data_IF_317773226969
#
_entry.id   IF_317773226969
#
_cell.length_a   1.000
_cell.length_b   1.000
_cell.length_c   1.000
_cell.angle_alpha   90.00
_cell.angle_beta   90.00
_cell.angle_gamma   90.00
#
_symmetry.space_group_name_H-M   'P 1'
#
loop_
_entity.id
_entity.type
_entity.pdbx_description
1 polymer ?
#
# COMPACT_ATOMS: atom_id res chain seq x y z
N UNK A 1 -16.02 32.07 15.05
CA UNK A 1 -16.44 30.53 14.68
C UNK A 1 -15.54 30.21 15.60
N UNK A 2 -15.75 28.91 16.36
CA UNK A 2 -14.03 28.84 16.69
C UNK A 2 -13.91 27.14 16.60
N UNK A 3 -12.75 26.57 16.02
CA UNK A 3 -12.48 25.72 16.49
C UNK A 3 -13.08 24.02 16.86
N UNK A 4 -13.94 23.32 17.33
CA UNK A 4 -14.21 22.79 18.15
C UNK A 4 -13.67 21.42 18.59
N UNK A 5 -12.24 21.60 18.16
CA UNK A 5 -10.92 20.89 18.54
C UNK A 5 -9.88 21.19 18.57
N UNK A 6 -9.84 22.71 19.28
CA UNK A 6 -9.12 24.14 19.31
C UNK A 6 -7.97 23.14 20.70
N UNK A 7 -8.38 22.33 21.81
CA UNK A 7 -7.96 21.52 22.49
C UNK A 7 -7.40 20.70 22.19
N UNK A 8 -7.36 20.16 20.84
CA UNK A 8 -6.53 18.90 20.63
C UNK A 8 -5.35 18.99 19.67
N UNK A 9 -4.93 20.82 19.27
CA UNK A 9 -3.87 21.15 19.45
C UNK A 9 -3.63 22.52 19.50
N UNK A 10 -3.19 22.69 20.70
CA UNK A 10 -2.97 23.38 21.60
C UNK A 10 -2.11 24.72 21.21
N UNK A 11 -0.71 24.16 19.97
CA UNK A 11 0.01 25.16 19.94
C UNK A 11 -0.35 25.38 18.44
N UNK A 12 -1.98 25.27 17.99
CA UNK A 12 -2.05 26.43 16.96
C UNK A 12 -3.35 27.05 16.99
N UNK A 13 -3.58 28.14 15.89
CA UNK A 13 -4.56 29.12 16.52
C UNK A 13 -5.66 28.08 15.91
N UNK A 14 -6.86 28.06 16.98
CA UNK A 14 -8.63 27.87 17.16
C UNK A 14 -8.70 28.21 15.74
N UNK A 15 -8.21 29.20 14.90
CA UNK A 15 -8.88 29.71 14.01
C UNK A 15 -8.75 29.36 12.14
N UNK A 16 -7.59 28.22 12.53
CA UNK A 16 -7.06 27.85 11.21
C UNK A 16 -7.92 26.82 10.40
N UNK A 17 -8.16 27.26 9.15
CA UNK A 17 -8.64 25.98 8.06
C UNK A 17 -7.43 25.55 7.23
N UNK A 18 -8.28 24.43 7.21
CA UNK A 18 -7.40 23.87 6.37
C UNK A 18 -5.97 23.67 6.11
N UNK A 19 -5.23 23.91 7.41
CA UNK A 19 -4.23 23.70 7.67
C UNK A 19 -3.18 24.96 7.05
N UNK A 20 -3.73 25.93 6.61
CA UNK A 20 -3.44 27.10 5.94
C UNK A 20 -3.27 27.05 4.51
N UNK A 21 -3.71 25.85 4.22
CA UNK A 21 -3.80 25.62 2.79
C UNK A 21 -4.81 25.47 1.72
N UNK A 22 -6.02 25.97 1.86
CA UNK A 22 -7.42 25.99 2.24
C UNK A 22 -7.44 25.27 0.05
N UNK A 23 -6.27 25.80 -0.54
CA UNK A 23 -6.55 25.22 -2.10
C UNK A 23 -5.65 23.62 -2.13
N UNK A 24 -5.55 22.86 -1.23
CA UNK A 24 -5.32 22.02 -0.95
C UNK A 24 -5.87 20.98 0.09
N UNK A 25 -6.58 21.53 0.78
CA UNK A 25 -7.43 20.52 1.79
C UNK A 25 -8.75 22.03 2.11
N UNK A 26 -9.89 21.00 1.90
CA UNK A 26 -10.94 21.35 2.04
C UNK A 26 -11.60 20.63 3.69
N UNK A 27 -11.80 21.41 4.79
CA UNK A 27 -12.15 20.67 5.90
C UNK A 27 -13.65 20.89 6.24
N UNK A 28 -14.82 20.34 5.91
CA UNK A 28 -15.96 20.79 5.68
C UNK A 28 -16.43 20.41 6.92
N UNK A 29 -16.33 19.63 8.08
CA UNK A 29 -16.44 19.16 9.76
C UNK A 29 -15.49 20.14 10.52
N UNK A 30 -14.39 20.70 10.09
CA UNK A 30 -13.79 20.94 11.57
C UNK A 30 -13.22 19.85 12.40
N UNK A 31 -12.58 18.35 11.48
CA UNK A 31 -12.80 17.39 12.55
C UNK A 31 -11.26 16.54 11.79
N UNK A 32 -10.96 15.64 12.85
CA UNK A 32 -9.28 15.04 13.02
C UNK A 32 -9.30 13.82 11.69
N UNK A 33 -9.14 13.45 10.77
CA UNK A 33 -9.05 12.38 9.74
C UNK A 33 -8.49 10.75 10.94
N UNK A 34 -8.91 9.97 10.33
CA UNK A 34 -7.82 8.42 10.65
C UNK A 34 -6.60 8.49 10.45
N UNK A 35 -5.74 8.65 11.40
CA UNK A 35 -4.16 8.70 10.77
C UNK A 35 -3.47 7.62 11.29
N UNK A 36 -2.60 7.56 9.90
CA UNK A 36 -1.69 6.53 10.64
C UNK A 36 -0.25 6.87 10.07
N UNK A 37 0.27 7.01 11.10
CA UNK A 37 1.67 7.40 11.30
C UNK A 37 2.55 6.04 11.24
N UNK A 38 3.45 6.21 10.39
CA UNK A 38 3.90 4.48 9.47
C UNK A 38 5.58 4.80 9.76
N UNK A 39 6.38 4.22 10.27
CA UNK A 39 7.78 4.00 10.64
C UNK A 39 8.37 3.18 9.79
N UNK A 40 9.46 3.58 9.52
CA UNK A 40 10.63 2.84 8.79
C UNK A 40 11.25 1.77 9.10
N UNK A 41 11.20 1.65 10.84
CA UNK A 41 11.28 0.23 11.46
C UNK A 41 9.82 -0.67 11.35
N UNK A 42 9.02 -0.21 10.60
CA UNK A 42 7.73 -1.05 10.62
C UNK A 42 6.49 -1.08 11.75
N UNK A 43 6.93 0.37 12.58
CA UNK A 43 5.75 0.17 13.40
C UNK A 43 4.61 1.16 12.78
N UNK A 44 3.83 1.08 13.13
CA UNK A 44 2.56 1.07 12.85
C UNK A 44 1.75 1.88 13.60
N UNK A 45 1.21 3.27 13.89
CA UNK A 45 0.69 4.14 14.42
C UNK A 45 -0.48 4.23 14.26
N UNK A 46 -1.85 4.25 14.78
CA UNK A 46 -3.03 4.43 14.04
C UNK A 46 -4.08 5.36 15.61
N UNK A 47 -4.26 6.51 15.06
CA UNK A 47 -5.48 7.48 15.64
C UNK A 47 -6.81 7.17 14.68
N UNK A 48 -7.93 6.66 15.38
CA UNK A 48 -9.18 6.08 15.06
C UNK A 48 -10.37 7.43 15.38
N UNK A 49 -10.88 7.75 14.14
CA UNK A 49 -11.63 8.96 13.86
C UNK A 49 -12.83 8.29 13.06
N UNK A 50 -13.95 9.13 13.14
CA UNK A 50 -14.92 8.94 12.07
C UNK A 50 -15.45 9.09 11.01
N UNK A 51 -14.37 10.21 10.66
CA UNK A 51 -14.56 10.44 9.06
C UNK A 51 -14.45 9.69 8.39
N UNK A 52 -14.41 10.30 7.09
CA UNK A 52 -14.96 9.68 5.63
C UNK A 52 -13.53 9.17 4.96
N UNK A 53 -12.22 9.33 5.45
CA UNK A 53 -11.24 9.81 4.87
C UNK A 53 -10.35 9.39 5.96
N UNK A 54 -8.92 8.38 5.49
CA UNK A 54 -7.67 8.17 6.18
C UNK A 54 -6.43 8.72 5.60
N UNK A 55 -5.69 9.54 6.84
CA UNK A 55 -4.65 9.96 6.01
C UNK A 55 -3.00 9.18 6.44
N UNK A 56 -2.30 9.09 5.66
CA UNK A 56 -1.20 8.23 5.62
C UNK A 56 0.26 8.98 5.70
N UNK A 57 0.78 9.04 6.74
CA UNK A 57 2.37 9.68 7.09
C UNK A 57 3.51 8.62 7.56
N UNK A 58 4.59 8.44 6.55
CA UNK A 58 5.75 7.67 6.54
C UNK A 58 6.80 8.47 7.39
N UNK A 59 7.40 8.31 8.24
CA UNK A 59 8.46 8.56 9.03
C UNK A 59 9.90 8.14 8.85
N UNK A 60 11.18 8.58 8.01
CA UNK A 60 12.29 7.75 7.84
C UNK A 60 12.84 7.87 8.78
N UNK A 61 14.08 6.80 8.88
CA UNK A 61 15.02 6.55 9.52
C UNK A 61 15.34 7.76 10.46
N UNK A 62 15.51 8.95 9.32
CA UNK A 62 16.59 10.27 10.06
C UNK A 62 15.49 11.15 10.45
N UNK A 63 14.33 10.62 11.01
CA UNK A 63 13.19 11.74 11.86
C UNK A 63 12.70 12.67 10.64
N UNK A 64 12.57 12.66 9.03
CA UNK A 64 12.09 13.64 8.28
C UNK A 64 10.59 12.72 7.81
N UNK A 65 9.71 13.41 7.78
CA UNK A 65 8.07 12.82 7.56
C UNK A 65 7.76 13.08 5.66
N UNK A 66 6.98 12.07 4.76
CA UNK A 66 6.78 12.37 3.94
C UNK A 66 5.42 11.69 4.08
N UNK A 67 4.15 12.96 3.23
CA UNK A 67 2.94 13.00 3.36
C UNK A 67 2.71 11.42 2.25
N UNK A 68 1.87 10.79 2.35
CA UNK A 68 1.48 9.66 1.64
C UNK A 68 0.43 9.70 1.10
N UNK A 69 -0.06 10.97 1.32
CA UNK A 69 -1.31 11.36 1.32
C UNK A 69 -3.03 10.76 2.17
N UNK A 70 -4.35 11.49 1.62
CA UNK A 70 -5.49 11.28 2.04
C UNK A 70 -6.04 10.77 1.40
N UNK A 71 -7.37 9.86 1.46
CA UNK A 71 -7.87 8.70 1.00
C UNK A 71 -9.34 8.90 1.31
N UNK A 72 -10.06 8.87 0.59
CA UNK A 72 -11.55 8.49 0.79
C UNK A 72 -11.98 6.90 1.33
N UNK A 73 -12.74 6.65 2.29
CA UNK A 73 -13.06 5.35 2.38
C UNK A 73 -14.54 4.87 2.07
N UNK A 74 -14.99 3.79 1.84
CA UNK A 74 -16.14 3.22 1.80
C UNK A 74 -16.34 2.03 2.64
N UNK A 75 -17.76 2.25 3.69
CA UNK A 75 -18.41 1.10 4.16
C UNK A 75 -18.48 -0.13 3.13
N UNK A 76 -18.66 -1.40 3.08
CA UNK A 76 -19.02 -2.42 2.54
C UNK A 76 -19.27 -3.24 3.78
N UNK A 77 -20.14 -4.22 3.38
CA UNK A 77 -20.46 -5.62 4.54
C UNK A 77 -19.91 -7.10 4.20
N UNK A 78 -19.49 -7.77 5.00
CA UNK A 78 -18.90 -8.92 4.93
C UNK A 78 -20.05 -9.78 5.30
N UNK A 79 -19.74 -11.22 5.19
CA UNK A 79 -20.59 -12.43 4.82
C UNK A 79 -21.08 -12.29 6.30
N UNK A 80 -20.84 -11.81 7.55
CA UNK A 80 -21.60 -11.78 8.33
C UNK A 80 -22.57 -10.51 8.81
N UNK A 81 -22.53 -9.89 7.85
CA UNK A 81 -22.89 -8.44 7.89
C UNK A 81 -22.42 -7.42 8.82
N UNK A 82 -20.81 -7.56 9.62
CA UNK A 82 -19.86 -6.36 9.98
C UNK A 82 -19.52 -5.55 8.77
N UNK A 83 -19.48 -4.06 9.15
CA UNK A 83 -18.85 -3.04 8.46
C UNK A 83 -16.82 -3.66 8.24
N UNK A 84 -16.93 -3.39 6.76
CA UNK A 84 -15.63 -3.48 6.62
C UNK A 84 -15.01 -2.34 5.74
N UNK A 85 -14.03 -1.32 6.00
CA UNK A 85 -13.52 0.01 5.69
C UNK A 85 -12.94 -0.16 4.66
N UNK A 86 -13.18 0.36 3.77
CA UNK A 86 -11.99 -0.04 2.26
C UNK A 86 -11.80 1.53 2.08
N UNK A 87 -10.25 1.70 1.82
CA UNK A 87 -9.39 3.00 1.58
C UNK A 87 -9.52 2.83 -0.44
N UNK A 88 -9.82 3.73 -1.09
CA UNK A 88 -10.27 4.03 -2.27
C UNK A 88 -8.81 4.72 -2.90
N UNK A 89 -7.49 3.92 -3.67
CA UNK A 89 -6.43 4.31 -3.88
C UNK A 89 -6.47 4.84 -5.39
N UNK A 90 -7.77 5.10 -5.73
CA UNK A 90 -7.61 5.78 -7.10
C UNK A 90 -6.85 6.83 -7.39
N UNK A 91 -6.67 7.53 -6.35
CA UNK A 91 -5.84 8.67 -6.76
C UNK A 91 -4.78 9.03 -6.09
N UNK A 92 -4.13 7.59 -5.21
CA UNK A 92 -2.65 7.64 -5.15
C UNK A 92 -1.50 8.29 -6.25
N UNK A 93 -0.37 9.17 -5.59
CA UNK A 93 0.69 9.43 -6.49
C UNK A 93 1.24 8.08 -7.07
N UNK A 94 1.05 8.28 -8.71
CA UNK A 94 2.07 7.60 -9.11
C UNK A 94 3.52 7.41 -9.07
N UNK A 95 4.37 8.48 -8.20
CA UNK A 95 5.59 8.47 -7.93
C UNK A 95 5.32 7.38 -6.61
N UNK A 96 4.66 7.59 -5.77
CA UNK A 96 4.46 6.57 -4.52
C UNK A 96 4.11 5.56 -5.39
N UNK A 97 2.94 5.01 -5.17
CA UNK A 97 2.72 3.66 -5.77
C UNK A 97 1.77 3.55 -6.96
N UNK A 98 2.00 3.94 -7.92
CA UNK A 98 1.25 2.95 -9.36
C UNK A 98 0.82 1.99 -9.93
N UNK A 99 -0.78 2.74 -9.62
CA UNK A 99 -1.66 1.39 -9.80
C UNK A 99 -2.23 1.41 -11.55
N UNK A 100 -1.73 0.21 -11.91
CA UNK A 100 -1.79 0.28 -13.43
C UNK A 100 -3.06 0.31 -14.30
N UNK A 101 -3.07 0.68 -15.75
CA UNK A 101 -4.90 1.45 -15.91
C UNK A 101 -5.49 -0.44 -16.12
N UNK A 102 -5.29 -1.09 -16.25
CA UNK A 102 -5.85 -2.14 -16.30
C UNK A 102 -6.90 -2.49 -14.82
N UNK A 103 -6.11 -2.15 -13.67
CA UNK A 103 -6.67 -2.15 -12.33
C UNK A 103 -7.31 -0.88 -12.36
N UNK A 104 -6.84 0.01 -12.91
CA UNK A 104 -8.22 1.08 -13.01
C UNK A 104 -9.20 1.19 -13.70
N UNK A 105 -9.12 0.63 -14.60
CA UNK A 105 -10.27 -0.01 -15.57
C UNK A 105 -10.92 -0.52 -15.13
N UNK A 106 -10.93 -1.35 -14.28
CA UNK A 106 -11.63 -2.98 -13.51
C UNK A 106 -11.99 -2.28 -11.84
N UNK A 107 -12.04 -0.70 -11.75
CA UNK A 107 -11.75 -0.26 -10.33
C UNK A 107 -11.07 -1.36 -9.68
N UNK A 108 -10.14 -1.59 -9.63
CA UNK A 108 -9.28 -2.43 -8.51
C UNK A 108 -8.10 -1.54 -8.38
N UNK A 109 -8.80 -0.85 -7.48
CA UNK A 109 -7.80 0.31 -6.65
C UNK A 109 -8.25 0.41 -5.11
N UNK A 110 -9.45 -0.50 -4.59
CA UNK A 110 -9.45 -0.62 -3.12
C UNK A 110 -8.78 -1.50 -1.96
N UNK A 111 -8.48 -0.77 -0.71
CA UNK A 111 -7.90 -1.80 0.02
C UNK A 111 -8.18 -1.56 1.65
N UNK A 112 -8.12 -2.81 2.13
CA UNK A 112 -8.54 -2.71 3.40
C UNK A 112 -7.47 -1.32 4.22
N UNK A 113 -8.11 -0.57 5.49
CA UNK A 113 -7.27 0.46 5.84
C UNK A 113 -6.11 0.32 6.37
N UNK A 114 -6.01 -1.21 7.41
CA UNK A 114 -4.62 -1.21 7.83
C UNK A 114 -3.49 -2.11 6.76
N UNK A 115 -4.48 -2.33 5.69
CA UNK A 115 -3.65 -3.09 4.61
C UNK A 115 -3.30 -2.05 3.33
N UNK A 116 -3.99 -0.96 3.69
CA UNK A 116 -3.53 0.04 2.64
C UNK A 116 -1.95 0.90 3.13
N UNK A 117 -2.37 0.91 4.65
CA UNK A 117 -1.51 1.59 5.44
C UNK A 117 0.21 1.14 5.29
N UNK A 118 -0.01 -0.40 5.03
CA UNK A 118 0.83 -1.28 5.08
C UNK A 118 1.79 -1.23 3.29
N UNK A 119 0.82 -1.65 2.23
CA UNK A 119 0.92 -1.28 1.09
C UNK A 119 1.74 0.37 0.93
N UNK A 120 0.79 1.48 1.35
CA UNK A 120 1.42 2.94 1.06
C UNK A 120 2.95 2.86 1.74
N UNK A 121 2.81 2.93 3.11
CA UNK A 121 4.03 2.41 3.65
C UNK A 121 5.14 1.67 3.14
N UNK A 122 4.80 0.50 2.87
CA UNK A 122 6.10 -0.14 1.97
C UNK A 122 6.06 0.46 0.33
N UNK A 123 5.76 1.11 -0.21
CA UNK A 123 5.97 2.26 -1.27
C UNK A 123 6.73 3.66 -0.55
N UNK A 124 6.65 4.20 0.76
CA UNK A 124 7.21 5.04 1.24
C UNK A 124 8.80 4.29 1.66
N UNK A 125 8.77 3.41 2.14
CA UNK A 125 9.90 2.17 2.64
C UNK A 125 10.56 1.89 1.34
N UNK A 126 10.17 1.61 0.42
CA UNK A 126 11.20 1.34 -0.87
C UNK A 126 11.44 2.51 -1.51
N UNK A 127 10.14 3.49 -1.92
CA UNK A 127 11.22 4.77 -2.19
C UNK A 127 12.01 5.65 -1.33
N UNK A 128 12.15 5.58 -0.22
CA UNK A 128 13.40 5.86 0.99
C UNK A 128 14.55 5.39 1.09
N UNK A 129 14.38 3.72 0.76
CA UNK A 129 15.80 2.76 0.41
C UNK A 129 16.66 3.39 -0.53
N UNK A 130 16.16 3.94 -1.76
CA UNK A 130 16.39 4.29 -2.63
C UNK A 130 16.86 5.56 -2.98
N UNK A 131 16.74 6.49 -2.35
CA UNK A 131 16.26 8.06 -2.35
C UNK A 131 17.89 8.52 -2.06
N UNK A 132 19.18 7.33 -2.05
CA UNK A 132 20.50 7.65 -2.00
C UNK A 132 21.05 8.25 -3.57
N UNK A 133 19.94 8.38 -4.33
CA UNK A 133 20.26 9.02 -5.49
C UNK A 133 19.62 8.07 -7.03
N UNK A 134 19.71 6.61 -6.50
CA UNK A 134 19.78 5.94 -7.97
C UNK A 134 17.88 5.76 -8.41
N UNK A 135 17.11 5.51 -7.79
CA UNK A 135 15.74 5.22 -8.15
C UNK A 135 15.06 6.83 -9.24
N UNK A 136 15.64 7.76 -8.36
CA UNK A 136 15.25 8.83 -9.57
C UNK A 136 16.00 8.89 -10.92
N UNK A 137 17.10 8.22 -11.03
CA UNK A 137 17.77 9.03 -12.53
C UNK A 137 16.95 7.42 -13.14
N UNK A 138 16.57 6.56 -12.90
CA UNK A 138 15.85 5.78 -13.65
C UNK A 138 14.24 5.21 -14.44
N UNK A 139 13.65 6.55 -13.91
CA UNK A 139 12.46 6.43 -14.09
C UNK A 139 11.11 6.23 -13.67
N UNK A 140 11.05 6.68 -12.66
CA UNK A 140 10.11 6.97 -11.05
C UNK A 140 8.66 6.55 -11.60
N UNK A 141 8.43 5.32 -11.13
CA UNK A 141 7.55 4.63 -10.38
C UNK A 141 7.67 4.36 -8.93
N UNK A 142 7.22 4.49 -7.98
CA UNK A 142 7.57 3.72 -6.86
C UNK A 142 6.97 2.53 -6.67
N UNK A 143 6.47 1.60 -5.86
CA UNK A 143 5.78 0.84 -6.10
C UNK A 143 4.51 0.27 -7.00
N UNK A 144 4.43 -0.58 -7.74
CA UNK A 144 3.46 -0.72 -8.86
C UNK A 144 2.62 -1.60 -8.71
N UNK A 145 1.59 -1.86 -8.70
CA UNK A 145 0.31 -2.64 -8.41
C UNK A 145 -0.52 -3.22 -9.65
N UNK A 146 -0.44 -3.85 -9.95
CA UNK A 146 -0.85 -4.69 -10.96
C UNK A 146 -3.00 -4.96 -10.76
N UNK A 147 -3.04 -5.31 -9.39
CA UNK A 147 -3.75 -5.24 -8.90
C UNK A 147 -4.25 -5.29 -7.49
N UNK A 148 -5.26 -4.22 -7.13
CA UNK A 148 -5.79 -4.33 -5.71
C UNK A 148 -7.00 -4.91 -5.32
N UNK A 149 -7.78 -4.68 -4.52
CA UNK A 149 -9.27 -5.30 -4.54
C UNK A 149 -10.32 -3.92 -4.99
N UNK A 150 -11.53 -5.02 -5.99
CA UNK A 150 -12.48 -4.05 -6.31
C UNK A 150 -13.39 -3.70 -5.05
N UNK A 151 -14.34 -2.39 -5.64
CA UNK A 151 -15.32 -1.42 -4.73
C UNK A 151 -16.14 -2.53 -3.47
N UNK A 152 -15.83 -4.16 -3.67
CA UNK A 152 -16.72 -4.82 -2.73
C UNK A 152 -15.46 -5.78 -1.79
N UNK A 153 -14.82 -5.33 -2.33
CA UNK A 153 -13.08 -5.85 -1.51
C UNK A 153 -12.57 -6.83 -2.10
N UNK A 154 -12.88 -7.55 -3.45
CA UNK A 154 -12.70 -9.08 -3.99
C UNK A 154 -11.34 -8.64 -4.78
N UNK A 155 -10.68 -9.79 -4.65
CA UNK A 155 -9.80 -10.12 -5.39
C UNK A 155 -9.83 -11.15 -6.92
N UNK A 156 -8.89 -11.02 -7.53
CA UNK A 156 -9.22 -12.07 -8.82
C UNK A 156 -8.91 -13.33 -8.42
N UNK A 157 -9.85 -14.69 -8.14
CA UNK A 157 -9.46 -15.68 -8.33
C UNK A 157 -9.31 -15.91 -6.00
N UNK A 158 -10.09 -14.95 -5.65
CA UNK A 158 -10.11 -15.03 -3.84
C UNK A 158 -11.28 -14.92 -3.50
N UNK A 159 -11.98 -15.44 -2.98
CA UNK A 159 -13.14 -14.97 -2.14
C UNK A 159 -13.00 -14.81 -0.35
N UNK A 160 -13.69 -13.94 0.05
CA UNK A 160 -13.88 -14.32 1.27
C UNK A 160 -13.24 -13.17 2.42
N UNK A 161 -12.08 -12.89 1.87
CA UNK A 161 -11.20 -11.58 3.26
C UNK A 161 -11.38 -10.54 2.15
N UNK A 162 -12.32 -9.30 1.77
CA UNK A 162 -12.43 -8.36 1.44
C UNK A 162 -11.48 -6.88 2.25
N UNK A 163 -10.85 -6.55 0.49
CA UNK A 163 -9.25 -5.79 0.83
C UNK A 163 -8.06 -6.26 1.29
N UNK A 164 -7.91 -7.27 1.47
CA UNK A 164 -7.02 -7.90 2.28
C UNK A 164 -5.81 -9.02 0.92
N UNK A 165 -5.80 -8.62 -0.02
CA UNK A 165 -5.45 -8.93 -1.23
C UNK A 165 -4.88 -7.82 -2.17
N UNK A 166 -3.42 -7.83 -2.53
CA UNK A 166 -2.75 -7.08 -4.06
C UNK A 166 -1.60 -7.58 -4.54
N UNK A 167 -1.65 -7.92 -6.22
CA UNK A 167 -0.80 -8.02 -6.80
C UNK A 167 0.24 -7.00 -7.07
N UNK A 168 1.81 -6.92 -6.91
CA UNK A 168 2.89 -5.83 -6.70
C UNK A 168 3.11 -6.41 -7.72
N UNK A 169 3.77 -5.68 -8.54
CA UNK A 169 4.99 -6.10 -10.02
C UNK A 169 6.28 -6.27 -9.64
N UNK A 170 6.77 -7.42 -9.71
CA UNK A 170 8.32 -7.44 -9.55
C UNK A 170 9.18 -6.27 -10.22
N UNK A 171 10.59 -5.92 -9.33
CA UNK A 171 10.97 -4.91 -9.85
C UNK A 171 11.55 -4.66 -11.29
N UNK A 172 11.63 -3.75 -12.12
CA UNK A 172 12.56 -3.58 -13.05
C UNK A 172 13.45 -2.81 -13.06
N UNK A 173 14.80 -3.37 -14.48
CA UNK A 173 15.99 -2.54 -14.62
C UNK A 173 16.03 -1.04 -15.71
N UNK A 174 14.52 -1.47 -15.95
CA UNK A 174 13.59 -0.44 -16.99
C UNK A 174 12.36 0.36 -16.52
N UNK A 175 12.85 1.13 -15.29
CA UNK A 175 11.13 1.90 -15.10
C UNK A 175 11.07 2.56 -15.71
N UNK A 176 9.34 3.00 -15.76
CA UNK A 176 8.17 3.40 -16.62
C UNK A 176 8.10 3.09 -17.19
N UNK A 177 8.21 1.57 -17.38
CA UNK A 177 6.98 0.24 -18.50
C UNK A 177 5.48 -0.08 -17.68
N UNK A 178 4.51 0.22 -17.39
CA UNK A 178 3.46 -0.83 -17.22
C UNK A 178 3.11 -2.09 -17.71
N UNK A 179 4.28 -2.44 -18.33
CA UNK A 179 3.86 -4.14 -18.79
C UNK A 179 4.29 -4.74 -17.77
N UNK A 180 3.86 -6.53 -17.87
CA UNK A 180 4.42 -7.28 -17.07
C UNK A 180 5.74 -7.61 -16.91
N UNK A 181 6.38 -8.28 -15.69
CA UNK A 181 7.76 -8.55 -15.92
C UNK A 181 7.45 -10.01 -15.35
N UNK A 182 8.43 -10.73 -15.44
CA UNK A 182 8.53 -12.21 -15.73
C UNK A 182 9.91 -12.42 -15.00
N UNK A 183 9.65 -13.29 -13.48
CA UNK A 183 11.11 -13.43 -13.05
C UNK A 183 11.76 -14.20 -14.08
N UNK A 184 13.31 -13.79 -14.28
CA UNK A 184 13.83 -14.68 -14.85
C UNK A 184 14.23 -13.85 -16.62
N UNK A 185 13.24 -12.58 -16.93
CA UNK A 185 13.34 -11.55 -18.23
C UNK A 185 14.25 -11.18 -18.14
N UNK A 186 14.88 -10.34 -19.38
CA UNK A 186 15.81 -8.90 -19.75
C UNK A 186 15.67 -8.25 -18.52
N UNK A 187 14.45 -7.54 -18.53
CA UNK A 187 13.99 -6.24 -17.78
C UNK A 187 13.70 -6.95 -15.91
N UNK A 188 13.77 -7.81 -15.33
CA UNK A 188 13.59 -8.44 -14.53
C UNK A 188 14.78 -7.96 -13.34
N UNK A 189 14.79 -7.04 -12.13
CA UNK A 189 15.55 -7.43 -11.13
C UNK A 189 15.19 -7.69 -10.35
N UNK A 190 15.91 -8.91 -9.98
CA UNK A 190 16.08 -9.58 -8.85
C UNK A 190 16.36 -8.56 -7.14
N UNK A 191 17.41 -7.45 -7.51
CA UNK A 191 17.80 -6.54 -7.12
C UNK A 191 16.31 -5.80 -6.32
N UNK A 192 16.02 -5.26 -7.08
CA UNK A 192 14.65 -4.46 -6.82
C UNK A 192 13.33 -5.12 -5.96
N UNK A 193 13.22 -6.24 -6.73
CA UNK A 193 12.32 -7.17 -5.98
C UNK A 193 12.86 -7.62 -5.10
N UNK A 194 13.79 -7.83 -4.41
CA UNK A 194 14.33 -8.21 -2.82
C UNK A 194 14.11 -6.81 -1.84
N UNK A 195 14.41 -5.62 -2.43
CA UNK A 195 14.10 -4.78 -1.67
C UNK A 195 12.03 -4.22 -1.25
N UNK A 196 11.75 -4.48 -3.09
CA UNK A 196 10.30 -4.40 -2.66
C UNK A 196 9.48 -5.47 -1.12
N UNK A 197 10.05 -6.97 -0.92
CA UNK A 197 9.67 -7.65 -0.42
C UNK A 197 10.13 -7.27 0.72
N UNK A 198 11.46 -6.87 0.96
CA UNK A 198 12.11 -6.25 2.20
C UNK A 198 10.89 -5.52 2.51
N UNK A 199 10.77 -4.35 2.05
CA UNK A 199 10.18 -3.05 2.14
C UNK A 199 8.48 -3.68 3.11
N UNK A 200 7.91 -4.43 2.29
CA UNK A 200 6.36 -5.37 2.77
C UNK A 200 6.72 -5.86 3.61
N UNK A 201 7.79 -7.07 4.05
CA UNK A 201 8.10 -7.76 5.09
C UNK A 201 8.00 -6.60 6.34
N UNK A 202 9.05 -5.69 6.11
CA UNK A 202 9.26 -5.05 7.61
C UNK A 202 7.28 -4.40 7.77
N UNK A 203 6.74 -3.97 7.00
CA UNK A 203 5.48 -3.11 7.05
C UNK A 203 4.58 -4.75 7.47
N UNK A 204 4.68 -5.73 7.71
CA UNK A 204 3.93 -6.77 8.40
C UNK A 204 3.15 -7.71 7.46
N UNK A 205 4.33 -7.71 6.50
CA UNK A 205 3.72 -8.79 5.43
C UNK A 205 4.86 -10.38 5.54
N UNK A 206 4.88 -10.84 6.89
CA UNK A 206 5.67 -11.53 7.50
C UNK A 206 5.63 -13.05 7.58
N UNK A 207 4.12 -13.15 7.64
CA UNK A 207 3.76 -14.42 7.77
C UNK A 207 3.94 -15.58 6.68
N UNK A 208 4.33 -16.20 6.67
CA UNK A 208 4.55 -17.91 5.58
C UNK A 208 3.89 -17.73 4.55
N UNK A 209 2.82 -17.28 4.15
CA UNK A 209 2.10 -16.97 2.96
C UNK A 209 1.70 -15.47 2.68
N UNK A 210 2.48 -14.43 3.70
CA UNK A 210 2.21 -12.98 3.26
C UNK A 210 2.76 -12.53 2.08
N UNK A 211 3.59 -13.36 1.10
CA UNK A 211 4.40 -12.74 0.10
C UNK A 211 4.33 -13.98 -1.08
N UNK A 212 3.45 -14.09 -1.63
CA UNK A 212 3.44 -15.34 -2.68
C UNK A 212 4.61 -14.79 -3.92
N UNK A 213 4.93 -15.49 -4.12
CA UNK A 213 5.57 -15.37 -5.53
C UNK A 213 5.98 -17.19 -6.73
N UNK A 214 5.80 -17.07 -7.59
CA UNK A 214 6.75 -18.45 -8.48
C UNK A 214 7.77 -17.99 -8.38
N UNK A 215 8.39 -19.13 -9.27
CA UNK A 215 9.49 -19.51 -9.91
C UNK A 215 9.46 -19.25 -10.85
N UNK A 216 11.40 -18.84 -11.52
CA UNK A 216 11.68 -18.65 -12.69
C UNK A 216 12.30 -20.34 -13.12
N UNK A 217 12.95 -20.65 -12.73
CA UNK A 217 13.68 -22.03 -12.74
C UNK A 217 13.94 -22.91 -12.20
N UNK A 218 13.89 -23.33 -11.17
CA UNK A 218 13.74 -24.37 -9.78
C UNK A 218 12.68 -24.56 -9.02
N UNK A 219 12.13 -25.67 -8.78
CA UNK A 219 11.22 -25.76 -7.79
C UNK A 219 11.33 -25.04 -6.01
N UNK A 220 11.08 -24.01 -5.78
CA UNK A 220 11.66 -23.00 -4.94
C UNK A 220 10.54 -21.55 -5.05
N UNK A 221 11.09 -20.48 -3.77
CA UNK A 221 10.82 -19.10 -3.82
C UNK A 221 11.51 -17.91 -5.29
N UNK A 222 10.61 -17.31 -5.96
CA UNK A 222 11.82 -16.28 -6.27
C UNK A 222 12.47 -15.72 -5.41
N UNK A 223 12.16 -15.30 -4.67
CA UNK A 223 12.91 -14.52 -3.31
C UNK A 223 12.95 -14.71 -2.04
N UNK A 224 14.17 -14.37 -1.37
CA UNK A 224 13.68 -14.48 0.42
C UNK A 224 12.29 -13.90 0.77
N UNK A 225 12.30 -14.30 1.82
CA UNK A 225 10.98 -14.15 2.51
C UNK A 225 9.49 -13.98 1.45
N UNK A 226 9.49 -14.85 0.65
CA UNK A 226 8.73 -15.51 -0.10
C UNK A 226 8.08 -16.43 0.09
N UNK A 227 6.68 -17.23 0.11
CA UNK A 227 6.19 -18.52 -0.22
C UNK A 227 6.16 -18.61 -2.10
N UNK A 228 6.85 -20.01 -2.30
CA UNK A 228 6.62 -20.70 -3.71
C UNK A 228 5.11 -21.06 -3.53
N UNK A 229 4.43 -20.80 -4.73
CA UNK A 229 2.94 -21.29 -4.98
C UNK A 229 3.07 -22.04 -6.37
N UNK A 230 2.92 -23.03 -6.29
CA UNK A 230 2.95 -24.45 -7.32
C UNK A 230 1.74 -24.10 -8.07
N UNK A 231 1.28 -24.04 -9.09
CA UNK A 231 0.18 -24.09 -9.98
C UNK A 231 -0.63 -25.17 -9.49
N UNK A 232 -1.80 -25.75 -9.90
CA UNK A 232 -2.86 -26.34 -9.41
C UNK A 232 -2.43 -27.59 -11.06
N UNK A 233 -2.63 -28.88 -10.72
CA UNK A 233 -2.39 -29.62 -11.82
C UNK A 233 -3.21 -29.20 -13.10
N UNK A 234 -2.40 -29.34 -14.05
CA UNK A 234 -3.22 -28.93 -15.55
C UNK A 234 -3.40 -27.42 -15.43
N UNK A 235 -3.30 -26.73 -14.67
CA UNK A 235 -3.38 -25.19 -14.84
C UNK A 235 -1.86 -24.64 -15.38
N UNK A 236 -1.68 -23.20 -15.83
CA UNK A 236 -1.03 -22.21 -16.07
C UNK A 236 -0.65 -21.29 -14.87
N UNK A 237 0.12 -21.29 -14.14
CA UNK A 237 0.78 -19.98 -13.32
C UNK A 237 0.30 -18.89 -13.80
N UNK A 238 0.08 -18.42 -12.18
CA UNK A 238 -0.91 -17.11 -12.27
C UNK A 238 -0.39 -15.54 -11.45
N UNK A 239 1.40 -16.32 -10.54
CA UNK A 239 1.95 -15.46 -10.09
C UNK A 239 3.35 -15.06 -10.90
N UNK A 240 3.45 -15.21 -12.50
CA UNK A 240 4.80 -15.07 -13.34
C UNK A 240 4.93 -13.72 -12.93
N UNK A 241 4.33 -12.93 -13.15
CA UNK A 241 4.50 -11.72 -13.17
C UNK A 241 4.13 -10.38 -11.75
N UNK A 242 3.50 -11.09 -11.00
CA UNK A 242 3.74 -9.96 -10.06
C UNK A 242 3.75 -11.20 -8.37
N UNK A 243 4.28 -10.63 -7.25
CA UNK A 243 3.97 -10.84 -6.12
C UNK A 243 3.02 -10.88 -5.51
N UNK A 244 1.88 -11.52 -5.42
CA UNK A 244 0.57 -11.42 -4.65
C UNK A 244 1.44 -11.50 -2.80
N UNK A 245 0.59 -10.28 -2.67
CA UNK A 245 0.60 -10.03 -1.06
C UNK A 245 -0.56 -10.13 -0.44
N UNK A 246 -0.91 -10.68 0.88
CA UNK A 246 -1.86 -11.15 1.65
C UNK A 246 -1.40 -11.40 3.36
N UNK A 247 -2.68 -11.55 4.51
CA UNK A 247 -2.67 -11.94 5.04
C UNK A 247 -1.63 -10.93 6.21
N UNK A 248 -2.39 -9.51 5.75
CA UNK A 248 -1.13 -8.87 6.57
C UNK A 248 -1.15 -8.68 8.49
N UNK A 249 0.41 -9.23 8.98
CA UNK A 249 0.45 -9.19 10.08
C UNK A 249 0.56 -7.91 10.78
N UNK A 250 -0.90 -7.63 11.86
CA UNK A 250 -1.19 -6.54 12.41
C UNK A 250 -0.78 -6.23 13.62
N UNK A 251 0.54 -6.81 14.45
CA UNK A 251 1.09 -7.21 15.79
C UNK A 251 2.29 -5.89 15.53
N UNK A 252 2.55 -5.22 14.24
CA UNK A 252 3.18 -3.55 14.69
C UNK A 252 2.10 -2.63 14.47
N UNK A 253 0.44 -3.53 14.87
CA UNK A 253 -0.37 -1.84 14.96
C UNK A 253 -0.51 -1.42 16.20
N UNK A 254 -0.66 -0.09 16.56
CA UNK A 254 -0.98 0.20 17.74
C UNK A 254 -2.07 1.43 17.91
N UNK A 255 -3.38 1.50 18.64
CA UNK A 255 -4.28 1.98 18.83
C UNK A 255 -3.30 3.21 19.79
N UNK A 256 -3.71 4.64 19.36
CA UNK A 256 -2.88 5.76 20.07
C UNK A 256 -4.86 5.94 20.88
#
# INVERSE_FOLDING_TARGET
MVDPLADAAYDWSPYRYGYNNPIKFTDPTGMLEDNYEIYDDGRIEVTRTKDKTNTYTYHEADGKTRDLGTYNKRDIKDSKGNTVELVDLSSVDPSLLLITDNAKKDQSTYLQEDFAAAVLGAAGHFTAFELHGMARAYGDYGLQATQLTDKNGKHSGHGGKLGEYADIRYGSIYPGTSQAIWVGDKNYSEHFSKKIVTSLYTLGFKNSNSILTENSKGNGPALPNTKFVAPPPGKNFHHKHHMHIQQLNRRNFSIK
#
